data_IF_528782470614
#
_entry.id   IF_528782470614
#
_cell.length_a   1.000
_cell.length_b   1.000
_cell.length_c   1.000
_cell.angle_alpha   90.00
_cell.angle_beta   90.00
_cell.angle_gamma   90.00
#
_symmetry.space_group_name_H-M   'P 1'
#
loop_
_entity.id
_entity.type
_entity.pdbx_description
1 polymer ?
#
# COMPACT_ATOMS: atom_id res chain seq x y z
N UNK A 1 24.01 -2.09 14.15
CA UNK A 1 24.39 -2.70 12.71
C UNK A 1 23.49 -1.41 11.70
N UNK A 2 23.96 -0.65 10.87
CA UNK A 2 23.05 0.64 9.98
C UNK A 2 23.09 0.03 8.82
N UNK A 3 21.46 0.01 8.37
CA UNK A 3 21.15 -0.17 7.13
C UNK A 3 21.55 0.54 6.53
N UNK A 4 22.18 -0.07 5.11
CA UNK A 4 23.10 0.78 4.09
C UNK A 4 22.10 0.95 2.58
N UNK A 5 20.79 1.92 3.41
CA UNK A 5 19.93 2.01 2.43
C UNK A 5 20.16 3.06 1.75
N UNK A 6 20.41 3.95 0.49
CA UNK A 6 19.71 4.94 -0.23
C UNK A 6 18.90 5.84 -0.20
N UNK A 7 18.72 6.88 0.75
CA UNK A 7 17.77 7.63 1.05
C UNK A 7 17.06 8.41 -0.70
N UNK A 8 15.89 8.16 -0.89
CA UNK A 8 15.58 8.37 -2.43
C UNK A 8 15.02 10.43 -1.88
N UNK A 9 15.19 11.19 -2.51
CA UNK A 9 14.80 12.61 -1.87
C UNK A 9 12.94 12.65 -2.36
N UNK A 10 12.19 12.98 -1.97
CA UNK A 10 10.85 13.43 -1.97
C UNK A 10 10.43 14.84 -1.86
N UNK A 11 9.77 15.19 -3.03
CA UNK A 11 9.13 16.76 -2.30
C UNK A 11 8.06 16.42 -1.52
N UNK A 12 7.65 17.52 -0.45
CA UNK A 12 6.78 17.66 0.41
C UNK A 12 5.47 17.62 -0.45
N UNK A 13 4.46 16.84 -0.21
CA UNK A 13 3.20 16.75 -0.27
C UNK A 13 2.78 16.55 -1.90
N UNK A 14 3.64 15.49 -2.30
CA UNK A 14 3.78 14.97 -3.53
C UNK A 14 3.18 13.45 -3.95
N UNK A 15 2.26 13.12 -3.41
CA UNK A 15 1.66 11.76 -3.35
C UNK A 15 1.29 11.42 -4.60
N UNK A 16 1.96 12.34 -5.77
CA UNK A 16 1.30 11.67 -7.41
C UNK A 16 2.79 11.48 -7.80
N UNK A 17 4.01 11.41 -6.79
CA UNK A 17 5.05 10.83 -7.58
C UNK A 17 5.80 9.75 -6.23
N UNK A 18 4.66 9.09 -5.41
CA UNK A 18 4.87 8.11 -4.25
C UNK A 18 4.38 7.00 -5.01
N UNK A 19 4.81 6.25 -5.50
CA UNK A 19 4.06 4.93 -6.24
C UNK A 19 3.18 3.91 -5.27
N UNK A 20 3.28 4.18 -4.02
CA UNK A 20 1.84 3.40 -2.95
C UNK A 20 0.69 4.38 -3.04
N UNK A 21 1.08 5.76 -3.27
CA UNK A 21 -0.30 6.74 -3.15
C UNK A 21 -0.96 6.78 -4.59
N UNK A 22 0.20 6.97 -5.33
CA UNK A 22 -0.50 7.21 -7.02
C UNK A 22 -0.96 5.67 -7.46
N UNK A 23 -0.73 4.85 -6.97
CA UNK A 23 -0.78 3.58 -8.10
C UNK A 23 -1.22 2.30 -7.22
N UNK A 24 -0.52 1.75 -5.46
CA UNK A 24 -0.75 1.03 -5.01
C UNK A 24 -2.20 0.70 -4.70
N UNK A 25 -2.15 2.05 -3.81
CA UNK A 25 -3.54 2.46 -2.60
C UNK A 25 -4.81 2.43 -3.37
N UNK A 26 -4.98 3.02 -5.16
CA UNK A 26 -5.93 3.40 -5.23
C UNK A 26 -6.80 1.87 -5.75
N UNK A 27 -5.45 0.98 -6.33
CA UNK A 27 -5.74 -0.25 -7.21
C UNK A 27 -6.43 -1.22 -6.02
N UNK A 28 -5.55 -0.91 -4.67
CA UNK A 28 -5.80 -2.10 -3.36
C UNK A 28 -7.58 -1.21 -2.75
N UNK A 29 -7.69 -0.54 -3.09
CA UNK A 29 -9.23 0.01 -2.14
C UNK A 29 -10.25 -0.55 -3.33
N UNK A 30 -9.69 -0.69 -4.62
CA UNK A 30 -10.77 -1.32 -5.17
C UNK A 30 -11.34 -2.46 -5.21
N UNK A 31 -10.15 -3.19 -4.58
CA UNK A 31 -9.83 -4.68 -4.34
C UNK A 31 -10.73 -4.88 -3.08
N UNK A 32 -10.53 -4.04 -2.18
CA UNK A 32 -11.39 -4.19 -1.00
C UNK A 32 -12.04 -3.17 -0.79
N UNK A 33 -12.96 -2.81 -1.65
CA UNK A 33 -14.42 -2.07 -1.77
C UNK A 33 -15.83 -3.19 -0.65
N UNK A 34 -15.17 -4.09 -0.16
CA UNK A 34 -16.33 -4.88 0.56
C UNK A 34 -16.07 -4.06 1.94
N UNK A 35 -17.06 -4.90 2.91
CA UNK A 35 -17.27 -4.52 4.36
C UNK A 35 -16.83 -5.96 4.99
N UNK A 36 -15.80 -5.62 5.98
CA UNK A 36 -15.22 -6.48 6.72
C UNK A 36 -15.92 -6.12 8.11
N UNK A 37 -15.54 -7.46 8.36
CA UNK A 37 -16.48 -8.03 10.28
C UNK A 37 -15.27 -8.03 11.25
N UNK A 38 -13.80 -8.34 10.79
CA UNK A 38 -13.03 -8.35 11.47
C UNK A 38 -11.38 -7.83 10.86
N UNK A 39 -10.67 -7.91 11.66
CA UNK A 39 -9.04 -7.47 10.94
C UNK A 39 -8.45 -8.49 10.48
N UNK A 40 -8.57 -10.05 10.75
CA UNK A 40 -8.55 -11.42 10.43
C UNK A 40 -8.91 -11.22 8.95
N UNK A 41 -10.06 -10.87 8.39
CA UNK A 41 -10.62 -10.75 6.97
C UNK A 41 -10.10 -10.01 6.38
N UNK A 42 -9.36 -8.33 6.96
CA UNK A 42 -8.76 -7.52 5.99
C UNK A 42 -7.37 -7.61 6.02
N UNK A 43 -6.53 -8.64 7.05
CA UNK A 43 -5.66 -9.00 6.36
C UNK A 43 -5.50 -10.41 5.87
N UNK A 44 -6.54 -11.16 5.54
CA UNK A 44 -6.22 -11.84 4.86
C UNK A 44 -6.43 -11.41 3.26
N UNK A 45 -7.51 -10.86 2.77
CA UNK A 45 -7.77 -10.52 1.25
C UNK A 45 -6.35 -9.16 1.12
N UNK A 46 -6.12 -8.55 1.57
CA UNK A 46 -4.63 -7.63 1.74
C UNK A 46 -3.69 -8.35 1.18
N UNK A 47 -3.32 -9.79 1.75
CA UNK A 47 -2.40 -10.67 1.50
C UNK A 47 -2.87 -11.31 -0.04
N UNK A 48 -3.57 -11.69 -0.44
CA UNK A 48 -4.48 -12.41 -1.36
C UNK A 48 -4.58 -11.37 -2.58
N UNK A 49 -4.78 -9.69 -2.16
CA UNK A 49 -3.98 -8.88 -3.63
C UNK A 49 -2.49 -8.89 -3.79
N UNK A 50 -1.84 -9.19 -3.01
CA UNK A 50 -0.26 -9.47 -3.47
C UNK A 50 0.28 -10.59 -4.03
N UNK A 51 -0.47 -11.66 -3.93
CA UNK A 51 -0.04 -13.20 -4.20
C UNK A 51 -1.18 -13.11 -5.79
N UNK A 52 -1.92 -12.30 -6.41
CA UNK A 52 -2.37 -12.07 -7.69
C UNK A 52 -1.23 -11.57 -8.58
#
# INVERSE_FOLDING_TARGET
>A
MELRFQLVPHAPYSPDLAPSDYYLFPNMKKWLAERFYSNEQVITETNAYFQY
#
